data_IF_383166072085
#
_entry.id   IF_383166072085
#
_cell.length_a   1.000
_cell.length_b   1.000
_cell.length_c   1.000
_cell.angle_alpha   90.00
_cell.angle_beta   90.00
_cell.angle_gamma   90.00
#
_symmetry.space_group_name_H-M   'P 1'
#
loop_
_entity.id
_entity.type
_entity.pdbx_description
1 polymer ?
#
# COMPACT_ATOMS: atom_id res chain seq x y z
N UNK A 1 -5.05 -31.89 17.12
CA UNK A 1 -4.13 -31.01 16.15
C UNK A 1 -4.89 -29.58 16.16
N UNK A 2 -4.66 -28.45 16.80
CA UNK A 2 -5.55 -27.26 16.87
C UNK A 2 -4.57 -26.54 15.88
N UNK A 3 -4.30 -26.03 14.95
CA UNK A 3 -3.81 -25.22 14.27
C UNK A 3 -4.47 -23.77 14.36
N UNK A 4 -4.29 -22.81 15.24
CA UNK A 4 -4.05 -21.39 15.07
C UNK A 4 -3.91 -20.84 13.69
N UNK A 5 -5.06 -20.69 13.05
CA UNK A 5 -5.10 -19.42 11.94
C UNK A 5 -4.73 -18.27 12.25
N UNK A 6 -3.24 -18.63 12.20
CA UNK A 6 -2.90 -16.65 11.95
C UNK A 6 -3.62 -15.98 11.12
N UNK A 7 -4.09 -15.08 10.92
CA UNK A 7 -4.33 -14.32 10.40
C UNK A 7 -3.85 -13.94 8.62
N UNK A 8 -4.04 -14.45 8.07
CA UNK A 8 -3.58 -14.34 7.37
C UNK A 8 -3.37 -12.53 6.55
N UNK A 9 -1.75 -12.43 6.74
CA UNK A 9 -1.96 -10.72 6.64
C UNK A 9 -2.10 -10.98 4.99
N UNK A 10 -2.86 -10.24 4.81
CA UNK A 10 -3.58 -9.82 3.60
C UNK A 10 -2.32 -8.98 2.62
N UNK A 11 -1.94 -10.10 1.49
CA UNK A 11 -1.15 -9.84 0.71
C UNK A 11 -0.83 -8.26 0.27
N UNK A 12 0.07 -7.50 0.26
CA UNK A 12 0.06 -5.96 -0.02
C UNK A 12 0.19 -5.85 -1.73
N UNK A 13 -0.46 -4.79 -2.21
CA UNK A 13 -0.31 -4.34 -3.47
C UNK A 13 0.99 -3.91 -3.95
N UNK A 14 1.29 -4.32 -5.59
CA UNK A 14 2.48 -3.93 -5.86
C UNK A 14 2.51 -2.05 -5.50
N UNK A 15 3.57 -1.41 -5.54
CA UNK A 15 4.19 0.00 -6.31
C UNK A 15 2.84 0.59 -7.02
N UNK A 16 2.89 -0.66 -8.45
CA UNK A 16 2.32 0.00 -9.32
C UNK A 16 1.42 0.14 -9.80
N UNK A 17 0.56 -0.96 -8.72
CA UNK A 17 -0.87 -1.12 -8.72
C UNK A 17 -1.65 -0.23 -7.76
N UNK A 18 -1.27 0.02 -6.31
CA UNK A 18 -1.25 0.99 -5.59
C UNK A 18 -1.34 2.70 -6.07
N UNK A 19 -0.48 3.00 -6.42
CA UNK A 19 -0.46 4.64 -7.49
C UNK A 19 -0.95 4.13 -8.43
N UNK A 20 -1.88 3.13 -9.61
CA UNK A 20 -2.99 3.29 -10.13
C UNK A 20 -4.01 3.15 -9.54
N UNK A 21 -4.10 2.73 -8.48
CA UNK A 21 -5.55 2.78 -7.92
C UNK A 21 -5.67 4.21 -6.95
N UNK A 22 -4.53 4.56 -6.74
CA UNK A 22 -4.73 6.71 -6.21
C UNK A 22 -5.00 7.01 -7.45
N UNK A 23 -4.12 6.76 -8.33
CA UNK A 23 -4.78 7.93 -9.76
C UNK A 23 -5.94 8.09 -9.85
N UNK A 24 -6.75 6.18 -10.12
CA UNK A 24 -7.89 6.22 -10.75
C UNK A 24 -8.93 6.22 -9.11
N UNK A 25 -8.49 7.21 -8.47
CA UNK A 25 -9.15 7.37 -7.04
C UNK A 25 -10.21 5.91 -6.76
N UNK A 26 -9.57 4.71 -6.82
CA UNK A 26 -10.67 3.77 -6.11
C UNK A 26 -9.75 3.73 -4.65
N UNK A 27 -9.33 3.94 -4.51
CA UNK A 27 -8.17 4.04 -3.19
C UNK A 27 -7.99 5.61 -2.80
N UNK A 28 -8.09 6.12 -1.31
CA UNK A 28 -7.90 7.25 -1.04
C UNK A 28 -6.24 7.58 -0.61
N UNK A 29 -5.77 8.32 -0.40
CA UNK A 29 -4.19 8.82 0.13
C UNK A 29 -3.26 7.72 1.50
N UNK A 30 -3.93 7.78 2.34
CA UNK A 30 -4.22 7.12 3.72
C UNK A 30 -3.76 6.08 3.31
N UNK A 31 -5.09 5.07 2.14
CA UNK A 31 -4.95 3.72 1.88
C UNK A 31 -3.39 3.06 1.29
N UNK A 32 -3.03 4.22 0.43
CA UNK A 32 -2.02 3.88 -0.55
C UNK A 32 -0.66 4.05 0.38
N UNK A 33 -0.49 5.19 1.02
CA UNK A 33 0.59 5.23 2.50
C UNK A 33 0.48 3.97 2.42
N UNK A 34 -0.53 3.67 3.32
CA UNK A 34 -0.24 2.25 4.30
C UNK A 34 0.07 1.01 3.29
N UNK A 35 -0.55 0.63 2.46
CA UNK A 35 0.79 -0.10 1.85
C UNK A 35 1.63 0.10 1.31
N UNK A 36 2.55 0.98 0.80
CA UNK A 36 3.88 1.58 0.49
C UNK A 36 4.44 1.07 1.69
N UNK A 37 4.01 1.51 2.76
CA UNK A 37 4.24 1.74 3.98
C UNK A 37 5.08 -0.04 4.13
N UNK A 38 3.43 -0.92 3.79
CA UNK A 38 3.38 -2.45 4.28
C UNK A 38 4.73 -3.28 3.00
N UNK A 39 4.83 -2.99 2.08
CA UNK A 39 6.01 -2.91 1.34
C UNK A 39 7.43 -2.70 1.45
N UNK A 40 7.49 -1.86 2.17
CA UNK A 40 9.22 -1.54 3.21
C UNK A 40 9.07 0.04 2.40
N UNK A 41 8.59 0.81 1.89
CA UNK A 41 9.15 1.48 1.85
C UNK A 41 9.11 3.20 3.14
N UNK A 42 9.99 3.95 2.69
CA UNK A 42 10.52 4.73 3.67
C UNK A 42 9.29 6.11 3.18
N UNK A 43 9.12 7.40 4.73
CA UNK A 43 8.64 8.20 4.15
C UNK A 43 8.95 9.18 3.05
N UNK A 44 10.39 9.21 2.94
CA UNK A 44 10.53 10.00 1.40
C UNK A 44 10.30 9.57 -0.31
N UNK A 45 10.69 8.33 -0.05
CA UNK A 45 10.26 7.26 -1.05
C UNK A 45 7.87 7.73 -1.39
N UNK A 46 7.77 7.32 -0.28
CA UNK A 46 6.33 7.90 0.12
C UNK A 46 5.76 9.01 -0.78
N UNK A 47 6.64 10.00 -0.03
CA UNK A 47 6.18 11.54 0.10
C UNK A 47 6.28 11.78 -1.52
N UNK A 48 7.56 11.30 -2.57
CA UNK A 48 7.78 11.47 -3.95
C UNK A 48 6.91 10.42 -4.78
N UNK A 49 6.55 9.65 -4.36
CA UNK A 49 5.05 8.78 -5.36
C UNK A 49 3.68 9.62 -4.97
N UNK A 50 3.86 10.07 -3.79
CA UNK A 50 2.33 10.80 -3.59
C UNK A 50 2.12 12.03 -4.43
N UNK A 51 3.47 13.21 -4.21
CA UNK A 51 3.37 14.21 -5.52
C UNK A 51 3.13 13.61 -6.73
N UNK A 52 4.20 12.53 -7.12
CA UNK A 52 3.69 12.24 -8.46
C UNK A 52 2.74 11.78 -9.32
N UNK A 53 1.79 11.12 -8.14
CA UNK A 53 0.67 10.54 -8.65
C UNK A 53 -0.90 12.00 -8.55
N UNK A 54 -0.47 12.84 -7.55
CA UNK A 54 -1.77 14.19 -7.60
C UNK A 54 -1.57 14.72 -9.25
#
# INVERSE_FOLDING_TARGET
>A
WYFEIKEEVPKPWTTAQTLGFMKAKFIDKARALKELEQIGYDTEHMDIYMRSVE
#
